data_IF_914988180753
#
_entry.id   IF_914988180753
#
_cell.length_a   1.000
_cell.length_b   1.000
_cell.length_c   1.000
_cell.angle_alpha   90.00
_cell.angle_beta   90.00
_cell.angle_gamma   90.00
#
_symmetry.space_group_name_H-M   'P 1'
#
loop_
_entity.id
_entity.type
_entity.pdbx_description
1 polymer ?
#
# COMPACT_ATOMS: atom_id res chain seq x y z
N UNK A 1 -33.89 12.81 4.01
CA UNK A 1 -32.26 12.95 4.34
C UNK A 1 -31.95 12.54 5.73
N UNK A 2 -30.33 11.84 4.89
CA UNK A 2 -30.10 10.35 5.94
C UNK A 2 -28.83 11.30 6.13
N UNK A 3 -29.14 11.88 7.15
CA UNK A 3 -27.48 12.31 8.15
C UNK A 3 -26.19 11.23 7.94
N UNK A 4 -25.90 10.99 6.99
CA UNK A 4 -24.71 9.85 6.88
C UNK A 4 -23.35 10.51 8.47
N UNK A 5 -23.02 9.93 9.24
CA UNK A 5 -22.76 10.35 10.38
C UNK A 5 -20.62 10.46 10.24
N UNK A 6 -20.40 11.06 9.20
CA UNK A 6 -18.65 11.12 9.48
C UNK A 6 -17.91 11.41 10.29
N UNK A 7 -17.47 10.13 11.09
CA UNK A 7 -16.34 10.33 11.89
C UNK A 7 -15.18 10.36 11.32
N UNK A 8 -14.23 10.94 12.02
CA UNK A 8 -12.75 11.06 11.17
C UNK A 8 -12.08 9.60 11.93
N UNK A 9 -11.63 8.88 11.07
CA UNK A 9 -11.28 7.49 11.84
C UNK A 9 -9.66 7.09 12.18
N UNK A 10 -9.07 8.07 11.21
CA UNK A 10 -7.47 7.45 11.62
C UNK A 10 -6.74 8.65 10.51
N UNK A 11 -5.63 9.20 11.43
CA UNK A 11 -4.26 10.04 10.33
C UNK A 11 -3.39 9.13 10.29
N UNK A 12 -2.00 9.34 9.03
CA UNK A 12 -1.22 8.65 8.28
C UNK A 12 0.39 10.03 9.03
N UNK A 13 0.57 9.73 9.55
CA UNK A 13 1.78 10.12 10.01
C UNK A 13 3.01 9.67 9.30
N UNK A 14 3.21 9.96 7.88
CA UNK A 14 4.69 9.30 7.30
C UNK A 14 5.12 10.15 6.33
N UNK A 15 5.10 11.55 6.08
CA UNK A 15 5.99 12.58 5.67
C UNK A 15 6.61 13.00 6.57
N UNK A 16 7.71 13.94 6.09
CA UNK A 16 8.56 14.81 6.83
C UNK A 16 8.34 15.92 6.67
N UNK A 17 7.53 16.08 5.66
CA UNK A 17 6.96 17.82 4.94
C UNK A 17 6.12 17.59 4.26
N UNK A 18 5.01 18.80 4.07
CA UNK A 18 4.01 19.05 3.25
C UNK A 18 3.60 17.68 2.43
N UNK A 19 2.70 16.99 2.56
CA UNK A 19 1.59 16.79 1.57
C UNK A 19 1.21 17.76 0.54
N UNK A 20 1.56 17.80 -1.01
CA UNK A 20 0.97 18.12 -1.95
C UNK A 20 0.19 17.53 -2.96
N UNK A 21 0.45 16.30 -3.05
CA UNK A 21 -0.42 15.40 -3.82
C UNK A 21 -1.11 14.45 -2.99
N UNK A 22 -2.98 13.82 -3.83
CA UNK A 22 -3.26 12.76 -2.90
C UNK A 22 -4.09 12.03 -4.86
N UNK A 23 -3.51 10.85 -4.70
CA UNK A 23 -4.17 9.93 -5.51
C UNK A 23 -4.68 9.02 -5.11
N UNK A 24 -6.17 8.37 -5.65
CA UNK A 24 -6.66 7.43 -5.11
C UNK A 24 -6.79 6.17 -6.54
N UNK A 25 -6.35 5.13 -6.14
CA UNK A 25 -6.62 4.28 -7.24
C UNK A 25 -7.49 2.96 -6.44
N UNK A 26 -7.61 2.02 -7.59
CA UNK A 26 -8.54 1.21 -7.13
C UNK A 26 -8.47 -0.16 -5.49
N UNK A 27 -6.87 -0.11 -5.37
CA UNK A 27 -6.59 -0.80 -4.40
C UNK A 27 -4.98 0.08 -3.35
N UNK A 28 -5.43 1.14 -4.04
CA UNK A 28 -4.07 1.73 -3.42
C UNK A 28 -4.30 3.53 -3.15
N UNK A 29 -3.82 4.31 -2.53
CA UNK A 29 -3.45 5.77 -1.98
C UNK A 29 -2.04 5.76 -2.37
N UNK A 30 -2.06 6.73 -3.37
CA UNK A 30 -0.56 7.21 -3.23
C UNK A 30 -0.89 8.69 -3.01
N UNK A 31 0.08 9.09 -1.75
CA UNK A 31 0.56 10.45 -1.28
C UNK A 31 1.96 11.29 -2.08
N UNK A 32 1.90 12.21 -2.14
CA UNK A 32 3.54 13.02 -2.89
C UNK A 32 3.88 14.31 -1.58
N UNK A 33 4.69 14.42 -1.21
CA UNK A 33 5.22 15.27 -0.36
C UNK A 33 6.19 16.11 -1.13
N UNK A 34 6.87 17.13 -0.51
CA UNK A 34 7.90 18.28 -0.17
C UNK A 34 9.14 17.32 -0.11
N UNK A 35 9.17 15.99 1.29
CA UNK A 35 10.15 15.66 1.29
C UNK A 35 10.61 14.46 0.15
N UNK A 36 10.29 14.67 -1.02
CA UNK A 36 11.05 14.50 -1.90
C UNK A 36 10.55 12.67 -2.03
N UNK A 37 9.35 12.33 -1.37
CA UNK A 37 9.16 10.65 -1.43
C UNK A 37 7.70 10.90 -1.99
N UNK A 38 7.01 9.67 -2.69
CA UNK A 38 5.79 8.93 -2.49
C UNK A 38 5.81 8.04 -2.07
N UNK A 39 4.58 7.95 -1.44
CA UNK A 39 4.17 6.80 -0.55
C UNK A 39 2.63 6.04 -0.69
N UNK A 40 2.89 5.07 -1.18
CA UNK A 40 1.71 4.08 -1.38
C UNK A 40 1.60 3.33 0.16
N UNK A 41 -0.34 3.48 -0.19
CA UNK A 41 -0.81 3.05 0.62
C UNK A 41 -1.86 1.90 0.39
N UNK A 42 -1.31 0.74 0.30
CA UNK A 42 -2.40 -0.56 -0.04
C UNK A 42 -3.09 -1.17 0.84
N UNK A 43 -3.95 -1.93 0.84
CA UNK A 43 -4.88 -2.79 1.90
C UNK A 43 -4.24 -3.42 1.65
N UNK A 44 -3.62 -4.59 2.84
CA UNK A 44 -3.03 -5.17 3.39
C UNK A 44 -4.05 -6.92 2.54
N UNK A 45 -3.44 -7.08 1.72
CA UNK A 45 -4.11 -8.40 1.41
C UNK A 45 -3.52 -9.09 1.90
N UNK A 46 -3.63 -9.98 3.05
CA UNK A 46 -3.29 -11.15 3.53
C UNK A 46 -3.34 -12.09 2.50
N UNK A 47 -2.28 -12.54 2.02
CA UNK A 47 -1.88 -13.27 1.58
C UNK A 47 -2.39 -14.45 2.42
N UNK A 48 -3.23 -14.98 2.92
CA UNK A 48 -3.02 -16.13 3.33
C UNK A 48 -2.70 -17.62 2.64
N UNK A 49 -1.17 -18.20 2.87
CA UNK A 49 -0.78 -19.26 2.55
C UNK A 49 -0.25 -19.51 1.53
N UNK A 50 0.37 -19.12 0.48
CA UNK A 50 1.06 -20.12 -0.81
C UNK A 50 2.49 -19.48 -0.69
N UNK A 51 3.30 -20.77 -0.10
CA UNK A 51 4.83 -20.46 -0.54
C UNK A 51 5.03 -20.88 -1.47
N UNK A 52 5.71 -20.45 -2.66
CA UNK A 52 6.05 -21.61 -4.04
C UNK A 52 6.45 -22.45 -3.31
N UNK A 53 6.10 -23.75 -3.87
CA UNK A 53 6.79 -25.04 -3.15
C UNK A 53 8.14 -24.88 -4.07
N UNK A 54 9.36 -25.10 -3.03
CA UNK A 54 11.01 -25.33 -3.60
C UNK A 54 11.10 -26.69 -4.56
N UNK A 55 10.61 -25.93 -5.75
CA UNK A 55 10.87 -26.40 -7.16
C UNK A 55 12.13 -27.38 -7.51
N UNK A 56 12.81 -28.20 -6.55
CA UNK A 56 13.51 -28.73 -6.74
C UNK A 56 14.02 -29.38 -8.19
N UNK A 57 14.84 -28.92 -9.21
CA UNK A 57 15.76 -29.76 -10.17
C UNK A 57 16.49 -29.18 -10.71
N UNK A 58 17.75 -28.98 -10.23
CA UNK A 58 18.61 -28.02 -10.98
C UNK A 58 20.03 -29.10 -11.28
N UNK A 59 19.82 -30.34 -11.95
CA UNK A 59 20.82 -31.50 -12.34
C UNK A 59 20.94 -31.36 -13.91
N UNK A 60 22.12 -30.60 -13.73
CA UNK A 60 22.56 -30.95 -15.13
C UNK A 60 23.84 -30.07 -15.54
N UNK A 61 24.84 -30.31 -14.68
CA UNK A 61 26.22 -29.75 -15.39
C UNK A 61 27.00 -31.65 -16.11
N UNK A 62 27.19 -30.72 -17.61
CA UNK A 62 27.46 -31.15 -19.06
C UNK A 62 29.06 -30.82 -18.48
#
# INVERSE_FOLDING_TARGET
MDQQNYKFRNEVLAHSNDVRAISVMDNAIVSGSRDMTGKVWAESRMVCGFQPSLGSVGSRYH
#
